data_IF_558297300552
#
_entry.id   IF_558297300552
#
_cell.length_a   1.000
_cell.length_b   1.000
_cell.length_c   1.000
_cell.angle_alpha   90.00
_cell.angle_beta   90.00
_cell.angle_gamma   90.00
#
_symmetry.space_group_name_H-M   'P 1'
#
loop_
_entity.id
_entity.type
_entity.pdbx_description
1 polymer ?
#
# COMPACT_ATOMS: atom_id res chain seq x y z
N UNK A 1 -0.55 6.58 13.34
CA UNK A 1 -2.13 6.27 12.98
C UNK A 1 -2.17 4.95 13.10
N UNK A 2 -3.48 4.38 13.51
CA UNK A 2 -3.89 2.82 13.44
C UNK A 2 -4.25 3.45 11.74
N UNK A 3 -4.48 1.88 11.50
CA UNK A 3 -4.97 1.95 10.02
C UNK A 3 -6.67 1.49 10.66
N UNK A 4 -7.13 2.57 9.71
CA UNK A 4 -8.94 2.49 9.95
C UNK A 4 -9.29 1.38 9.41
N UNK A 5 -10.05 0.21 10.29
CA UNK A 5 -10.61 -0.91 9.58
C UNK A 5 -11.75 -0.52 8.83
N UNK A 6 -11.50 -1.65 7.75
CA UNK A 6 -11.63 -1.56 6.66
C UNK A 6 -13.20 -1.05 6.50
N UNK A 7 -13.76 0.46 5.89
CA UNK A 7 -15.36 0.23 6.28
C UNK A 7 -16.17 -0.57 5.12
N UNK A 8 -17.29 -1.52 5.49
CA UNK A 8 -17.69 -3.14 4.96
C UNK A 8 -18.34 -2.38 4.67
N UNK A 9 -19.24 -1.02 3.65
CA UNK A 9 -20.49 -0.39 3.25
C UNK A 9 -19.89 -0.69 1.49
N UNK A 10 -18.64 -1.66 0.83
CA UNK A 10 -18.52 -1.39 -0.59
C UNK A 10 -18.96 -3.29 -0.50
N UNK A 11 -18.96 -3.31 -1.96
CA UNK A 11 -18.81 -4.65 -2.50
C UNK A 11 -17.51 -5.58 -1.96
N UNK A 12 -17.58 -6.41 -0.95
CA UNK A 12 -16.35 -7.56 -1.00
C UNK A 12 -15.63 -7.39 -2.25
N UNK A 13 -13.91 -7.29 -2.16
CA UNK A 13 -12.90 -7.07 -3.17
C UNK A 13 -13.17 -8.88 -3.11
N UNK A 14 -12.59 -9.06 -4.91
CA UNK A 14 -12.39 -10.19 -5.23
C UNK A 14 -10.57 -10.65 -5.07
N UNK A 15 -10.49 -12.05 -5.58
CA UNK A 15 -9.37 -12.06 -5.34
C UNK A 15 -8.05 -11.65 -6.35
N UNK A 16 -9.43 -11.39 -7.69
CA UNK A 16 -8.40 -10.47 -8.84
C UNK A 16 -7.83 -9.30 -8.43
N UNK A 17 -8.52 -8.42 -7.75
CA UNK A 17 -8.60 -7.01 -7.28
C UNK A 17 -7.01 -7.28 -6.52
N UNK A 18 -6.75 -8.24 -5.79
CA UNK A 18 -5.02 -8.31 -5.42
C UNK A 18 -4.15 -8.40 -6.06
N UNK A 19 -2.49 -7.83 -5.91
CA UNK A 19 -1.80 -8.79 -6.26
C UNK A 19 -1.34 -10.18 -6.44
N UNK A 20 -0.76 -10.69 -7.65
CA UNK A 20 -1.03 -12.35 -7.01
C UNK A 20 -0.49 -13.33 -6.62
N UNK A 21 0.67 -12.53 -6.38
CA UNK A 21 2.14 -12.69 -5.39
C UNK A 21 2.61 -11.48 -5.08
N UNK A 22 3.09 -11.61 -3.95
CA UNK A 22 4.24 -10.09 -3.59
C UNK A 22 5.56 -10.54 -3.48
N UNK A 23 5.90 -10.04 -4.41
CA UNK A 23 7.78 -10.23 -3.80
C UNK A 23 8.25 -9.40 -2.64
N UNK A 24 9.18 -10.51 -1.76
CA UNK A 24 9.40 -9.73 -0.35
C UNK A 24 10.94 -10.10 0.16
N UNK A 25 12.07 -8.77 -0.60
CA UNK A 25 13.79 -8.85 0.36
C UNK A 25 13.49 -8.76 1.94
N UNK A 26 13.78 -9.67 2.09
CA UNK A 26 14.34 -9.68 3.77
C UNK A 26 15.68 -9.22 3.80
N UNK A 27 16.06 -8.14 4.44
CA UNK A 27 17.70 -7.88 4.70
C UNK A 27 17.85 -7.77 6.34
N UNK A 28 18.58 -8.14 6.55
CA UNK A 28 19.34 -7.87 8.15
C UNK A 28 20.34 -6.61 8.06
N UNK A 29 19.53 -5.70 9.06
CA UNK A 29 21.01 -4.54 9.18
C UNK A 29 22.38 -4.90 9.02
N UNK A 30 23.09 -4.00 8.39
CA UNK A 30 24.22 -3.81 8.47
C UNK A 30 25.15 -4.01 9.57
N UNK A 31 26.49 -3.77 9.69
CA UNK A 31 27.39 -3.81 10.90
C UNK A 31 27.14 -1.98 11.77
N UNK A 32 27.19 -2.30 12.69
CA UNK A 32 26.72 -0.97 13.67
C UNK A 32 27.47 -0.79 14.89
N UNK A 33 27.92 -0.08 15.20
CA UNK A 33 28.83 0.47 16.24
C UNK A 33 27.87 1.03 17.87
N UNK A 34 28.05 -0.10 19.04
CA UNK A 34 27.27 0.77 20.01
C UNK A 34 28.28 1.81 20.80
N UNK A 35 27.79 3.05 20.31
CA UNK A 35 28.17 4.11 21.08
C UNK A 35 27.75 4.56 22.31
N UNK A 36 27.95 4.51 23.49
CA UNK A 36 27.95 4.82 25.04
C UNK A 36 26.29 4.46 25.41
N UNK A 37 26.20 2.90 24.96
CA UNK A 37 25.24 2.34 25.48
C UNK A 37 23.30 1.91 25.32
N UNK A 38 23.31 3.00 24.28
CA UNK A 38 21.93 3.31 23.90
C UNK A 38 22.04 2.53 22.33
N UNK A 39 20.92 1.43 22.20
CA UNK A 39 20.87 0.32 21.04
C UNK A 39 20.04 1.07 19.97
N UNK A 40 19.38 1.92 20.67
CA UNK A 40 18.10 2.49 19.42
C UNK A 40 18.96 3.15 18.77
N UNK A 41 19.98 4.06 18.73
CA UNK A 41 21.05 5.41 18.63
C UNK A 41 22.33 4.40 17.58
N UNK A 42 22.37 2.88 18.08
CA UNK A 42 23.94 2.68 17.35
C UNK A 42 23.36 2.47 16.17
N UNK A 43 24.05 3.69 15.17
CA UNK A 43 24.81 3.55 14.13
C UNK A 43 25.43 3.03 12.94
N UNK A 44 25.41 2.63 11.92
CA UNK A 44 26.20 1.95 10.96
C UNK A 44 27.51 2.81 10.81
N UNK A 45 28.66 1.91 11.23
CA UNK A 45 29.72 2.08 11.09
C UNK A 45 30.31 1.59 10.17
N UNK A 46 31.94 2.21 9.59
CA UNK A 46 32.50 1.96 7.94
C UNK A 46 32.76 0.42 7.65
N UNK A 47 32.56 -0.28 8.43
CA UNK A 47 32.47 -2.06 7.72
C UNK A 47 30.81 -1.80 7.45
N UNK A 48 30.12 -1.43 8.03
CA UNK A 48 28.79 -1.52 7.79
C UNK A 48 28.73 -0.74 6.69
N UNK A 49 29.52 -0.02 6.43
CA UNK A 49 28.97 1.37 5.22
C UNK A 49 29.28 0.18 3.57
N UNK A 50 30.71 -0.33 3.79
CA UNK A 50 30.51 -1.59 2.57
C UNK A 50 30.04 -2.34 2.54
N UNK A 51 29.39 -2.80 3.50
CA UNK A 51 28.17 -4.10 3.44
C UNK A 51 26.76 -3.24 2.67
N UNK A 52 26.85 -2.30 3.36
CA UNK A 52 25.59 -0.91 2.80
C UNK A 52 25.74 -0.91 1.11
N UNK A 53 26.85 -0.31 0.70
CA UNK A 53 27.35 -0.38 -0.72
C UNK A 53 27.43 -1.70 -2.00
N UNK A 54 27.66 -3.07 -1.13
CA UNK A 54 27.77 -3.87 -1.68
C UNK A 54 26.00 -4.40 -1.64
N UNK A 55 25.53 -3.94 -1.14
CA UNK A 55 23.62 -4.83 -0.63
C UNK A 55 23.42 -3.43 -2.00
N UNK A 56 23.80 -2.13 -1.78
CA UNK A 56 22.76 -1.31 -2.86
C UNK A 56 23.18 -1.96 -4.18
N UNK A 57 24.23 -2.42 -4.85
CA UNK A 57 24.85 -2.95 -6.18
C UNK A 57 23.42 -4.11 -6.51
N UNK A 58 22.91 -5.47 -5.14
CA UNK A 58 22.48 -5.43 -5.78
C UNK A 58 20.73 -5.69 -5.94
N UNK A 59 20.09 -4.10 -5.75
CA UNK A 59 18.98 -3.25 -5.79
C UNK A 59 19.11 -2.54 -6.85
N UNK A 60 20.64 -2.19 -7.08
CA UNK A 60 20.55 -1.48 -8.53
C UNK A 60 20.03 -1.81 -9.82
N UNK A 61 19.57 -2.62 -9.70
CA UNK A 61 18.72 -3.31 -11.19
C UNK A 61 17.83 -3.58 -11.45
N UNK A 62 16.86 -3.73 -9.65
CA UNK A 62 15.95 -3.95 -9.57
C UNK A 62 14.91 -2.81 -8.69
N UNK A 63 15.47 -2.12 -8.88
CA UNK A 63 14.58 -0.78 -8.07
C UNK A 63 13.28 -0.47 -8.04
N UNK A 64 12.84 -0.45 -9.71
CA UNK A 64 11.52 0.00 -10.11
C UNK A 64 10.46 -0.85 -9.95
N UNK A 65 10.25 -1.92 -9.65
CA UNK A 65 9.86 -3.05 -8.87
C UNK A 65 9.25 -2.59 -7.49
N UNK A 66 9.98 -1.90 -6.90
CA UNK A 66 9.92 -2.14 -5.46
C UNK A 66 9.01 -1.19 -4.90
N UNK A 67 7.90 -1.27 -4.05
CA UNK A 67 6.66 -0.47 -4.05
C UNK A 67 7.02 0.56 -2.42
N UNK A 68 7.50 -0.19 -1.69
CA UNK A 68 7.57 0.02 -0.20
C UNK A 68 8.88 -0.57 0.36
N UNK A 69 8.96 -0.15 1.69
CA UNK A 69 10.30 -0.07 2.48
C UNK A 69 9.81 0.00 3.54
N UNK A 70 10.08 -1.47 4.24
CA UNK A 70 9.66 -1.70 5.65
C UNK A 70 10.75 -1.82 6.76
N UNK A 71 10.86 -1.03 7.88
CA UNK A 71 11.66 -0.88 8.66
C UNK A 71 11.63 -0.69 9.89
N UNK A 72 12.59 -1.81 10.65
CA UNK A 72 12.34 -1.67 12.02
C UNK A 72 13.68 0.11 12.69
N UNK A 73 12.45 0.67 13.60
CA UNK A 73 13.01 1.63 13.81
C UNK A 73 14.67 2.36 14.31
N UNK A 74 15.18 1.14 13.99
CA UNK A 74 16.72 0.96 15.04
C UNK A 74 17.18 1.64 14.25
N UNK A 75 18.27 2.81 14.26
CA UNK A 75 19.14 3.39 13.42
C UNK A 75 19.87 3.11 12.97
N UNK A 76 20.63 1.89 12.72
CA UNK A 76 21.40 0.88 12.22
C UNK A 76 20.31 0.52 10.90
N UNK A 77 18.88 0.00 10.98
CA UNK A 77 18.22 -0.31 10.28
C UNK A 77 17.96 0.75 9.24
N UNK A 78 17.76 1.87 9.53
CA UNK A 78 17.40 3.28 9.06
C UNK A 78 18.38 3.29 7.95
N UNK A 79 19.70 3.60 8.57
CA UNK A 79 20.82 3.88 7.83
C UNK A 79 21.26 2.86 6.76
N UNK A 80 20.84 1.46 7.17
CA UNK A 80 21.00 0.51 5.86
C UNK A 80 20.21 0.73 4.93
N UNK A 81 19.05 0.79 5.32
CA UNK A 81 17.73 1.41 4.00
C UNK A 81 17.81 2.91 3.14
N UNK A 82 18.54 3.60 3.91
CA UNK A 82 19.05 4.88 3.38
C UNK A 82 20.49 4.73 2.45
N UNK A 83 20.93 3.94 2.83
CA UNK A 83 22.37 4.10 2.13
C UNK A 83 21.81 3.22 0.90
N UNK A 84 21.39 1.48 1.56
CA UNK A 84 21.14 0.59 0.30
C UNK A 84 20.32 0.78 -0.80
N UNK A 85 19.24 1.34 -0.21
CA UNK A 85 17.69 1.85 -1.37
C UNK A 85 17.74 2.83 -1.77
N UNK A 86 19.42 3.91 -1.15
CA UNK A 86 18.91 5.21 -2.19
C UNK A 86 18.36 5.42 -3.45
N UNK A 87 18.16 4.68 -4.60
CA UNK A 87 17.67 5.05 -5.57
C UNK A 87 16.41 4.74 -5.38
N UNK A 88 15.81 3.45 -4.52
CA UNK A 88 14.09 3.61 -4.29
C UNK A 88 13.66 4.42 -3.24
N UNK A 89 14.47 4.98 -2.54
CA UNK A 89 13.75 5.98 -2.10
C UNK A 89 13.97 7.65 -2.59
N UNK A 90 15.03 7.73 -3.62
CA UNK A 90 14.84 8.74 -4.91
C UNK A 90 13.88 8.99 -5.31
N UNK A 91 13.36 7.32 -6.27
CA UNK A 91 12.08 7.60 -6.85
C UNK A 91 10.89 7.57 -5.92
N UNK A 92 10.97 8.07 -5.00
CA UNK A 92 9.65 8.79 -4.13
C UNK A 92 9.14 7.53 -2.82
N UNK A 93 9.80 6.38 -2.95
CA UNK A 93 9.14 5.30 -2.18
C UNK A 93 9.91 5.50 -0.45
N UNK A 94 8.91 6.35 0.11
CA UNK A 94 9.12 6.34 1.65
C UNK A 94 9.48 4.90 2.57
N UNK A 95 10.08 5.25 3.35
CA UNK A 95 10.71 3.88 4.65
C UNK A 95 9.29 3.73 5.60
N UNK A 96 8.46 3.11 5.58
CA UNK A 96 7.51 2.98 6.50
C UNK A 96 7.94 2.00 7.89
N UNK A 97 8.31 2.91 8.76
CA UNK A 97 9.09 2.49 10.35
C UNK A 97 7.77 0.96 11.08
N UNK A 98 8.28 0.50 11.78
CA UNK A 98 7.54 -0.67 12.21
C UNK A 98 8.14 -1.38 12.85
N UNK A 99 7.49 -1.12 14.54
CA UNK A 99 7.87 -1.87 15.87
C UNK A 99 8.40 -3.11 15.46
N UNK A 100 7.99 -3.61 15.59
CA UNK A 100 7.40 -5.09 15.23
C UNK A 100 8.22 -5.66 14.36
N UNK A 101 9.17 -5.52 13.45
CA UNK A 101 10.78 -5.80 12.76
C UNK A 101 11.53 -5.72 13.97
N UNK A 102 11.46 -5.16 15.09
CA UNK A 102 12.61 -5.24 16.14
C UNK A 102 13.09 -6.69 16.78
N UNK A 103 11.95 -7.55 16.53
CA UNK A 103 12.38 -8.67 17.18
C UNK A 103 12.36 -8.54 18.78
N UNK A 104 11.77 -7.42 19.30
CA UNK A 104 12.08 -7.22 20.73
C UNK A 104 10.18 -7.28 21.20
N UNK A 105 9.41 -7.81 21.66
CA UNK A 105 8.48 -7.16 22.98
C UNK A 105 9.04 -6.62 24.17
N UNK A 106 9.30 -5.33 24.12
CA UNK A 106 9.38 -4.75 24.88
C UNK A 106 8.34 -4.00 25.25
N UNK A 107 8.60 -3.29 26.80
CA UNK A 107 7.21 -2.70 27.30
C UNK A 107 7.45 -1.14 27.15
N UNK A 108 6.63 -0.23 26.65
CA UNK A 108 6.57 0.93 26.25
C UNK A 108 7.65 1.79 26.53
N UNK A 109 8.69 2.02 27.43
CA UNK A 109 9.54 2.62 27.82
C UNK A 109 10.83 3.06 26.68
N UNK A 110 11.48 1.60 26.52
CA UNK A 110 12.47 2.13 25.00
C UNK A 110 12.12 2.63 23.69
N UNK A 111 10.17 2.88 23.88
CA UNK A 111 9.92 2.74 22.38
C UNK A 111 9.38 4.52 22.56
N UNK A 112 9.25 5.28 23.31
CA UNK A 112 9.05 6.53 23.46
C UNK A 112 10.49 7.33 23.23
N UNK A 113 11.39 6.83 23.68
CA UNK A 113 12.49 7.71 22.71
C UNK A 113 12.55 7.18 21.89
N UNK A 114 12.20 5.82 20.93
CA UNK A 114 12.48 5.86 19.64
C UNK A 114 11.83 6.68 18.42
N UNK A 115 10.19 6.92 19.43
CA UNK A 115 9.19 7.87 18.83
C UNK A 115 9.90 9.34 18.70
N UNK A 116 10.38 9.70 20.01
CA UNK A 116 11.02 11.36 20.01
C UNK A 116 12.42 11.55 19.09
N UNK A 117 13.95 10.00 19.12
CA UNK A 117 14.24 10.21 17.96
C UNK A 117 13.74 10.86 16.75
N UNK A 118 12.86 9.63 16.51
CA UNK A 118 12.12 9.95 14.78
C UNK A 118 11.49 11.79 14.33
N UNK A 119 10.48 11.73 15.71
CA UNK A 119 10.26 13.32 15.92
C UNK A 119 11.12 14.72 16.09
N UNK A 120 12.19 13.93 16.18
CA UNK A 120 13.49 15.13 16.62
C UNK A 120 14.50 15.25 15.06
N UNK A 121 14.31 14.20 14.70
CA UNK A 121 15.09 13.82 13.39
C UNK A 121 14.20 14.36 11.89
N UNK A 122 14.96 14.57 10.79
CA UNK A 122 14.48 14.99 9.41
C UNK A 122 14.09 13.55 9.15
N UNK A 123 14.16 12.66 9.98
CA UNK A 123 13.51 11.37 9.81
C UNK A 123 11.83 11.59 9.30
N UNK A 124 11.09 12.37 9.93
CA UNK A 124 9.79 12.31 10.15
C UNK A 124 9.12 12.53 8.32
N UNK A 125 10.48 13.13 7.57
CA UNK A 125 10.30 13.45 6.00
C UNK A 125 10.15 12.29 4.98
N UNK A 126 10.74 11.36 5.61
CA UNK A 126 11.65 9.95 5.05
C UNK A 126 10.00 9.21 5.26
N UNK A 127 8.92 8.74 6.23
CA UNK A 127 8.87 7.67 6.39
C UNK A 127 6.94 8.02 6.94
N UNK A 128 6.45 6.90 6.94
CA UNK A 128 5.09 6.82 8.17
C UNK A 128 5.63 5.84 9.17
N UNK A 129 4.69 6.31 10.28
CA UNK A 129 5.19 5.19 11.41
C UNK A 129 3.68 4.49 11.12
N UNK A 130 3.94 2.65 11.38
CA UNK A 130 3.30 1.94 11.14
C UNK A 130 3.04 1.16 12.59
N UNK A 131 2.05 1.32 13.30
CA UNK A 131 1.71 0.92 14.57
C UNK A 131 0.79 -0.79 14.72
N UNK A 132 1.17 -1.48 14.83
CA UNK A 132 0.37 -2.79 15.55
C UNK A 132 -1.57 -2.26 16.47
N UNK A 133 -2.11 -3.20 16.27
CA UNK A 133 -3.45 -2.99 17.05
C UNK A 133 -2.88 -3.90 18.54
N UNK A 134 -3.18 -3.38 20.10
CA UNK A 134 -2.66 -3.72 21.29
C UNK A 134 -2.75 -5.03 21.20
N UNK A 135 -3.37 -5.90 20.33
CA UNK A 135 -3.63 -7.37 20.67
C UNK A 135 -3.14 -8.71 19.77
N UNK A 136 -2.07 -7.73 18.55
CA UNK A 136 -1.54 -9.26 17.74
C UNK A 136 -0.23 -8.91 18.32
N UNK A 137 0.29 -10.36 18.12
CA UNK A 137 1.67 -10.37 17.98
C UNK A 137 2.05 -9.53 17.31
N UNK A 138 3.75 -9.72 17.49
CA UNK A 138 4.40 -8.76 16.28
C UNK A 138 4.75 -9.53 15.01
N UNK A 139 5.03 -11.12 14.64
CA UNK A 139 4.91 -11.60 14.04
C UNK A 139 3.82 -11.48 13.02
N UNK A 140 2.92 -12.07 13.95
CA UNK A 140 1.52 -11.99 13.14
C UNK A 140 0.79 -10.78 12.88
N UNK A 141 1.40 -9.42 13.49
CA UNK A 141 1.02 -8.57 12.79
C UNK A 141 2.05 -8.20 11.33
N UNK A 142 3.25 -8.41 11.06
CA UNK A 142 3.94 -8.23 10.14
C UNK A 142 3.27 -9.23 8.64
N UNK A 143 2.87 -10.67 9.50
CA UNK A 143 2.26 -11.12 8.34
C UNK A 143 0.73 -11.06 8.19
N UNK A 144 0.25 -10.54 8.78
CA UNK A 144 -1.14 -9.44 8.65
C UNK A 144 -0.81 -8.89 7.37
N UNK A 145 0.19 -7.32 7.88
CA UNK A 145 0.31 -6.45 6.65
C UNK A 145 1.26 -6.91 5.14
N UNK A 146 1.88 -7.87 5.27
CA UNK A 146 2.25 -8.34 4.24
C UNK A 146 1.39 -9.34 3.15
N UNK A 147 0.53 -10.03 3.93
CA UNK A 147 -0.79 -10.84 3.41
C UNK A 147 -1.65 -9.84 2.80
N UNK A 148 -1.91 -8.58 3.46
CA UNK A 148 -2.68 -8.13 3.10
C UNK A 148 -3.66 -7.50 3.13
N UNK A 149 -3.82 -7.95 4.92
CA UNK A 149 -5.06 -8.42 5.42
C UNK A 149 -5.22 -7.18 6.52
N UNK A 150 -4.31 -6.93 6.57
CA UNK A 150 -4.17 -5.36 7.42
C UNK A 150 -4.60 -3.70 6.66
N UNK A 151 -4.74 -4.06 5.52
CA UNK A 151 -4.52 -2.93 4.56
C UNK A 151 -5.69 -2.49 3.78
N UNK A 152 -6.11 -1.64 3.31
CA UNK A 152 -7.38 -1.13 2.74
C UNK A 152 -6.60 -2.25 1.53
N UNK A 153 -7.87 -1.80 -0.02
CA UNK A 153 -7.78 -2.57 -0.82
C UNK A 153 -6.67 -1.33 -2.22
N UNK A 154 -7.41 -0.20 -1.92
CA UNK A 154 -6.42 0.79 -2.84
C UNK A 154 -4.42 0.58 -2.77
N UNK A 155 -4.05 1.00 -1.45
CA UNK A 155 -2.89 0.23 -1.17
C UNK A 155 -2.75 -0.93 -1.05
N UNK A 156 -3.18 -1.83 -0.87
CA UNK A 156 -3.10 -3.72 -1.45
C UNK A 156 -2.56 -3.46 -2.79
N UNK A 157 -3.25 -3.01 -3.78
CA UNK A 157 -3.28 -3.02 -5.00
C UNK A 157 -1.78 -2.00 -5.37
N UNK A 158 -1.47 -1.79 -4.84
CA UNK A 158 0.18 -0.88 -5.38
C UNK A 158 0.93 -1.67 -4.58
N UNK A 159 0.84 -2.84 -3.80
CA UNK A 159 1.87 -3.45 -3.19
C UNK A 159 2.41 -4.29 -4.15
N UNK A 160 3.57 -4.31 -4.37
CA UNK A 160 4.31 -5.59 -5.39
C UNK A 160 5.67 -6.48 -4.98
N UNK A 161 6.29 -5.11 -4.57
CA UNK A 161 7.87 -5.63 -4.17
C UNK A 161 8.07 -4.92 -2.87
N UNK A 162 8.23 -5.64 -1.96
CA UNK A 162 8.48 -5.07 -0.37
C UNK A 162 10.17 -5.14 -0.09
N UNK A 163 10.53 -4.45 0.17
CA UNK A 163 11.89 -4.41 0.80
C UNK A 163 11.32 -4.72 2.50
N UNK A 164 12.40 -5.37 3.59
CA UNK A 164 12.03 -5.44 4.78
C UNK A 164 13.40 -5.32 5.88
N UNK A 165 13.68 -4.28 5.99
CA UNK A 165 15.01 -3.87 7.04
C UNK A 165 15.11 -4.48 8.12
N UNK A 166 15.52 -5.33 9.06
CA UNK A 166 15.38 -5.83 10.41
C UNK A 166 16.36 -6.65 10.79
N UNK A 167 15.80 -6.96 11.91
CA UNK A 167 17.20 -7.76 12.89
C UNK A 167 17.23 -9.34 12.84
N UNK A 168 18.26 -9.87 13.20
CA UNK A 168 18.38 -11.12 13.03
C UNK A 168 17.39 -11.92 13.83
N UNK A 169 17.20 -11.24 15.58
CA UNK A 169 15.86 -11.80 16.77
C UNK A 169 14.40 -11.94 15.68
N UNK A 170 14.06 -11.26 15.17
CA UNK A 170 12.89 -10.86 14.35
C UNK A 170 12.97 -12.17 13.40
N UNK A 171 13.87 -12.45 12.45
CA UNK A 171 13.74 -13.01 11.71
C UNK A 171 14.15 -14.61 12.17
N UNK A 172 14.70 -14.69 13.07
CA UNK A 172 14.71 -16.10 14.37
C UNK A 172 12.93 -16.53 14.03
N UNK A 173 12.45 -15.14 15.15
CA UNK A 173 10.78 -15.54 14.94
C UNK A 173 10.26 -15.87 13.61
N UNK A 174 10.22 -15.18 12.37
CA UNK A 174 9.48 -15.40 11.29
C UNK A 174 9.46 -16.67 10.76
N UNK A 175 10.97 -17.52 10.73
CA UNK A 175 11.43 -18.39 10.20
C UNK A 175 11.23 -19.56 11.42
N UNK A 176 11.46 -19.71 12.18
CA UNK A 176 11.16 -20.79 13.73
C UNK A 176 9.81 -21.42 13.34
N UNK A 177 8.93 -20.43 13.03
CA UNK A 177 7.16 -21.08 13.21
C UNK A 177 6.68 -21.41 11.58
N UNK A 178 7.92 -21.34 10.54
CA UNK A 178 7.60 -21.78 9.52
C UNK A 178 7.78 -22.82 8.96
N UNK A 179 7.89 -23.69 7.47
CA UNK A 179 8.22 -24.49 6.81
C UNK A 179 9.84 -24.56 6.67
N UNK A 180 10.21 -22.99 6.38
CA UNK A 180 11.16 -22.96 6.38
C UNK A 180 12.45 -23.01 7.28
N UNK A 181 13.60 -24.01 6.80
CA UNK A 181 14.94 -24.55 7.63
C UNK A 181 15.25 -23.00 8.31
N UNK A 182 15.32 -22.35 9.42
CA UNK A 182 16.05 -20.68 9.48
C UNK A 182 17.46 -21.31 9.50
N UNK A 183 18.45 -20.49 8.17
CA UNK A 183 19.82 -20.43 8.15
C UNK A 183 19.43 -19.21 8.43
N UNK A 184 21.05 -18.68 9.60
CA UNK A 184 21.20 -17.43 9.50
C UNK A 184 21.81 -16.80 8.83
N UNK A 185 21.37 -15.33 8.98
CA UNK A 185 21.17 -13.88 7.60
C UNK A 185 22.72 -13.51 8.81
N UNK A 186 23.72 -13.37 7.19
CA UNK A 186 24.28 -12.02 7.35
C UNK A 186 23.94 -10.91 7.51
N UNK A 187 25.16 -10.01 8.02
CA UNK A 187 24.74 -8.46 7.72
C UNK A 187 24.67 -7.87 6.82
N UNK A 188 23.59 -7.13 6.16
CA UNK A 188 23.34 -6.80 5.09
C UNK A 188 23.03 -7.69 3.88
N UNK A 189 22.91 -8.53 4.45
CA UNK A 189 22.29 -10.37 3.73
C UNK A 189 20.86 -9.78 2.80
N UNK A 190 20.66 -9.40 1.52
CA UNK A 190 18.73 -9.91 0.89
C UNK A 190 18.66 -11.43 0.70
N UNK A 191 17.82 -11.72 1.05
CA UNK A 191 17.00 -13.06 0.88
C UNK A 191 15.54 -12.54 0.39
N UNK A 192 15.09 -13.29 -1.22
CA UNK A 192 14.22 -13.14 -1.87
C UNK A 192 13.08 -13.83 -1.73
N UNK A 193 11.91 -13.77 -1.20
CA UNK A 193 10.85 -14.82 -1.03
C UNK A 193 9.49 -14.36 -1.68
N UNK A 194 8.62 -15.08 -2.56
CA UNK A 194 7.82 -14.94 -2.92
C UNK A 194 6.34 -14.97 -1.42
N UNK A 195 5.36 -14.36 -1.57
CA UNK A 195 4.31 -14.74 -0.79
C UNK A 195 3.15 -14.54 -1.50
N UNK A 196 1.84 -15.18 -1.37
CA UNK A 196 0.52 -15.45 -1.83
C UNK A 196 0.01 -14.31 -0.81
N UNK A 197 -0.87 -13.54 -1.14
CA UNK A 197 -1.97 -12.98 -0.30
C UNK A 197 -2.72 -13.68 0.20
N UNK A 198 -3.13 -13.51 1.89
CA UNK A 198 -3.74 -14.16 2.56
C UNK A 198 -3.22 -15.49 3.02
N UNK A 199 -2.57 -15.83 2.43
CA UNK A 199 -1.55 -17.21 3.35
C UNK A 199 -0.73 -16.86 3.84
N UNK A 200 -0.03 -16.26 3.88
CA UNK A 200 1.36 -15.14 4.91
C UNK A 200 2.39 -15.73 4.45
N UNK A 201 2.48 -16.94 3.84
CA UNK A 201 3.37 -18.10 3.70
C UNK A 201 4.83 -17.29 3.25
N UNK A 202 6.30 -17.31 3.48
CA UNK A 202 7.51 -16.99 2.65
C UNK A 202 7.28 -17.95 1.72
N UNK A 203 8.20 -18.09 0.18
CA UNK A 203 8.74 -19.24 -0.09
C UNK A 203 9.92 -18.62 -0.95
N UNK A 204 11.10 -19.13 -0.97
CA UNK A 204 12.60 -18.38 -0.93
C UNK A 204 12.30 -18.86 -2.73
N UNK A 205 13.16 -17.49 -3.45
CA UNK A 205 12.91 -17.74 -4.90
C UNK A 205 14.31 -17.50 -5.22
N UNK A 206 14.20 -17.72 -6.46
CA UNK A 206 16.08 -17.90 -7.15
C UNK A 206 15.47 -16.49 -8.53
N UNK A 207 16.43 -16.02 -9.14
CA UNK A 207 16.70 -14.98 -9.75
C UNK A 207 15.75 -15.51 -10.77
N UNK A 208 15.66 -16.43 -11.11
CA UNK A 208 14.90 -16.70 -12.40
C UNK A 208 13.36 -16.47 -12.54
N UNK A 209 12.65 -17.51 -11.52
CA UNK A 209 11.70 -17.20 -10.99
C UNK A 209 11.36 -15.55 -10.38
N UNK A 210 12.44 -14.92 -9.84
CA UNK A 210 11.84 -13.73 -9.39
C UNK A 210 11.45 -12.96 -10.86
N UNK A 211 12.70 -13.03 -11.79
CA UNK A 211 11.76 -12.38 -13.26
C UNK A 211 10.66 -12.46 -13.49
N UNK A 212 10.11 -14.22 -13.59
CA UNK A 212 8.92 -14.19 -14.16
C UNK A 212 7.60 -13.81 -13.23
N UNK A 213 7.84 -13.70 -11.86
CA UNK A 213 7.39 -13.11 -11.04
C UNK A 213 6.73 -11.64 -11.45
N UNK A 214 7.90 -10.85 -11.50
CA UNK A 214 7.71 -9.34 -12.08
C UNK A 214 6.82 -9.12 -13.37
N UNK A 215 7.66 -10.54 -14.49
CA UNK A 215 6.61 -10.15 -15.40
C UNK A 215 5.17 -10.64 -15.19
N UNK A 216 5.06 -11.62 -14.46
CA UNK A 216 3.37 -11.85 -13.68
C UNK A 216 2.52 -10.15 -13.24
N UNK A 217 3.28 -9.75 -12.41
CA UNK A 217 2.78 -8.79 -11.66
C UNK A 217 2.83 -7.44 -12.86
N UNK A 218 3.65 -7.23 -13.73
CA UNK A 218 3.36 -6.41 -14.78
C UNK A 218 2.02 -6.66 -15.54
N UNK A 219 1.64 -7.71 -15.98
CA UNK A 219 0.30 -8.37 -16.83
C UNK A 219 -0.68 -8.30 -15.95
N UNK A 220 -0.72 -8.18 -14.36
CA UNK A 220 -1.69 -7.85 -13.69
C UNK A 220 -2.27 -6.71 -13.32
N UNK A 221 -0.81 -5.87 -13.63
CA UNK A 221 -1.31 -4.57 -13.26
C UNK A 221 -2.11 -4.09 -14.67
N UNK A 222 -1.22 -4.21 -15.73
CA UNK A 222 -1.98 -3.72 -16.94
C UNK A 222 -3.69 -4.48 -17.16
N UNK A 223 -4.04 -5.41 -16.64
CA UNK A 223 -5.33 -5.79 -16.65
C UNK A 223 -6.30 -5.51 -15.62
N UNK A 224 -5.65 -4.67 -14.69
CA UNK A 224 -6.12 -4.21 -13.36
C UNK A 224 -6.36 -2.78 -13.87
N UNK A 225 -5.64 -2.20 -14.28
CA UNK A 225 -5.70 -0.37 -15.20
C UNK A 225 -6.72 -0.70 -16.40
N UNK A 226 -6.79 -1.53 -17.06
CA UNK A 226 -8.07 -1.90 -18.26
C UNK A 226 -9.51 -1.88 -17.54
N UNK A 227 -9.17 -2.92 -16.76
CA UNK A 227 -10.85 -3.40 -15.86
C UNK A 227 -10.96 -1.98 -15.32
N UNK A 228 -10.36 -1.26 -14.34
CA UNK A 228 -10.30 0.17 -14.26
C UNK A 228 -11.07 1.04 -15.00
N UNK A 229 -10.65 1.35 -16.23
CA UNK A 229 -11.04 2.10 -17.55
C UNK A 229 -12.18 1.74 -18.39
N UNK A 230 -12.43 0.55 -18.45
CA UNK A 230 -13.52 0.08 -18.57
C UNK A 230 -14.93 0.26 -17.85
N UNK A 231 -14.62 0.17 -16.40
CA UNK A 231 -15.15 0.88 -15.46
C UNK A 231 -15.93 2.16 -15.45
N UNK A 232 -15.00 3.02 -15.68
CA UNK A 232 -15.09 4.55 -15.67
C UNK A 232 -15.56 5.14 -16.98
N UNK A 233 -15.33 4.31 -18.05
CA UNK A 233 -16.40 4.07 -19.22
C UNK A 233 -17.57 4.18 -19.13
N UNK A 234 -18.02 2.82 -18.30
CA UNK A 234 -19.36 2.55 -18.31
C UNK A 234 -20.05 3.57 -17.02
N UNK A 235 -19.69 3.81 -16.22
CA UNK A 235 -20.12 4.74 -15.47
C UNK A 235 -20.12 6.21 -15.71
N UNK A 236 -19.30 6.77 -16.58
CA UNK A 236 -19.60 8.25 -17.61
C UNK A 236 -20.58 7.87 -18.55
N UNK A 237 -20.91 6.87 -19.28
CA UNK A 237 -22.18 6.24 -20.07
C UNK A 237 -23.51 6.48 -19.58
N UNK A 238 -23.43 5.54 -18.11
CA UNK A 238 -24.72 5.66 -17.20
C UNK A 238 -24.91 7.07 -17.10
N UNK A 239 -24.02 7.84 -16.40
CA UNK A 239 -24.35 9.39 -16.15
C UNK A 239 -25.08 10.31 -17.28
N UNK A 240 -24.40 10.30 -18.86
CA UNK A 240 -24.58 10.79 -19.51
C UNK A 240 -26.28 10.01 -19.80
N UNK A 241 -26.37 8.74 -19.91
CA UNK A 241 -27.79 7.97 -20.19
C UNK A 241 -28.51 8.57 -19.32
N UNK A 242 -28.45 8.94 -17.91
CA UNK A 242 -29.32 9.40 -17.04
C UNK A 242 -29.92 10.56 -17.28
N UNK A 243 -28.59 11.40 -17.55
CA UNK A 243 -28.84 13.28 -17.90
C UNK A 243 -29.64 13.63 -19.39
N UNK A 244 -29.32 12.48 -20.40
CA UNK A 244 -30.41 12.52 -21.64
C UNK A 244 -31.63 12.24 -21.08
N UNK A 245 -31.44 10.94 -20.02
CA UNK A 245 -33.25 10.79 -19.87
C UNK A 245 -33.80 11.89 -18.67
N UNK A 246 -33.29 12.46 -18.51
CA UNK A 246 -33.90 13.70 -17.12
C UNK A 246 -34.11 15.01 -18.50
N UNK A 247 -33.15 15.19 -18.83
CA UNK A 247 -33.51 16.24 -20.32
C UNK A 247 -34.69 16.55 -21.15
N UNK A 248 -34.77 14.97 -21.49
CA UNK A 248 -35.60 14.20 -22.27
C UNK A 248 -37.39 14.50 -21.41
N UNK A 249 -37.20 14.07 -19.94
CA UNK A 249 -38.10 14.29 -19.05
C UNK A 249 -38.94 15.65 -19.14
N UNK A 250 -37.76 16.67 -18.54
CA UNK A 250 -38.00 17.91 -18.50
C UNK A 250 -38.69 18.50 -20.10
N UNK A 251 -38.53 17.76 -20.88
CA UNK A 251 -39.12 18.65 -22.02
C UNK A 251 -40.29 18.27 -22.45
N UNK A 252 -40.70 17.06 -22.34
CA UNK A 252 -41.61 16.55 -22.29
C UNK A 252 -42.81 17.30 -21.27
N UNK A 253 -42.21 17.87 -20.26
CA UNK A 253 -42.99 18.07 -18.72
C UNK A 253 -43.67 19.60 -19.28
N UNK A 254 -42.86 20.17 -20.01
CA UNK A 254 -42.57 21.78 -20.42
C UNK A 254 -43.47 21.75 -21.74
N UNK A 255 -43.70 20.56 -23.06
CA UNK A 255 -44.30 20.54 -24.12
C UNK A 255 -45.81 20.44 -23.37
N UNK A 256 -45.88 19.13 -22.31
CA UNK A 256 -47.73 19.65 -21.81
C UNK A 256 -48.05 19.99 -20.70
N UNK A 257 -47.17 21.12 -20.55
CA UNK A 257 -47.50 22.52 -19.92
C UNK A 257 -47.99 23.43 -20.96
N UNK A 258 -47.48 23.79 -22.32
CA UNK A 258 -47.56 24.52 -22.79
C UNK A 258 -49.00 24.00 -24.27
N UNK A 259 -49.14 22.78 -24.06
CA UNK A 259 -50.55 22.56 -24.92
C UNK A 259 -51.55 22.56 -23.86
N UNK A 260 -51.37 22.82 -22.35
CA UNK A 260 -52.23 23.09 -21.77
C UNK A 260 -53.19 24.29 -21.36
N UNK A 261 -51.62 24.99 -21.79
CA UNK A 261 -52.12 26.93 -21.39
C UNK A 261 -52.52 27.28 -23.08
N UNK A 262 -52.50 26.53 -23.88
CA UNK A 262 -52.83 26.57 -25.18
C UNK A 262 -54.35 26.56 -25.37
N UNK A 263 -54.58 25.20 -24.58
CA UNK A 263 -55.89 24.95 -24.84
C UNK A 263 -56.98 25.35 -23.90
N UNK A 264 -56.65 25.98 -22.67
CA UNK A 264 -57.39 27.37 -21.81
C UNK A 264 -57.34 28.24 -22.36
N UNK A 265 -56.22 28.76 -23.15
CA UNK A 265 -56.00 30.08 -24.01
C UNK A 265 -57.70 30.44 -24.91
N UNK A 266 -57.49 28.76 -25.90
CA UNK A 266 -58.67 28.35 -27.20
C UNK A 266 -59.93 28.76 -26.54
N UNK A 267 -60.51 28.00 -25.71
CA UNK A 267 -61.70 27.80 -24.76
C UNK A 267 -61.88 29.12 -24.20
N UNK A 268 -60.96 30.37 -23.98
CA UNK A 268 -61.16 31.46 -22.73
C UNK A 268 -61.88 32.37 -24.33
N UNK A 269 -61.25 32.19 -25.45
CA UNK A 269 -61.07 32.91 -26.53
C UNK A 269 -62.57 32.65 -27.33
N UNK A 270 -62.62 31.34 -27.45
CA UNK A 270 -64.13 30.63 -27.57
C UNK A 270 -65.00 31.41 -26.89
N UNK A 271 -65.33 31.61 -25.83
CA UNK A 271 -66.40 32.13 -24.67
C UNK A 271 -66.30 33.63 -25.21
N UNK A 272 -65.45 34.19 -25.11
CA UNK A 272 -65.12 36.01 -25.41
C UNK A 272 -66.01 36.07 -26.87
N UNK A 273 -65.73 35.42 -27.77
CA UNK A 273 -66.41 35.06 -29.10
C UNK A 273 -67.79 35.34 -29.03
N UNK A 274 -68.19 33.96 -28.56
CA UNK A 274 -69.46 33.66 -28.04
C UNK A 274 -70.18 34.92 -27.39
N UNK A 275 -69.69 35.48 -26.35
CA UNK A 275 -70.35 36.86 -25.57
C UNK A 275 -70.39 38.06 -26.44
N UNK A 276 -69.74 38.37 -27.26
CA UNK A 276 -69.75 39.43 -28.63
C UNK A 276 -70.55 39.40 -29.89
N UNK A 277 -71.35 37.91 -30.06
CA UNK A 277 -72.03 38.03 -30.76
C UNK A 277 -73.40 37.79 -30.39
N UNK A 278 -74.03 38.13 -28.75
CA UNK A 278 -75.15 38.59 -28.60
C UNK A 278 -75.40 39.75 -28.78
#
# INVERSE_FOLDING_TARGET
MCYPAASSTGPKPKSSDYPPTIIVHIVRHAHATFNNGNDMSASVDYAGERQCDDLARTFSRDNEGITHILCSPYKRCIDTARKSLRSVINNGVKIDLMRSLSGRETDNKDWVDGIKFFEESSLHEMGRWIQRDSKATDLDFVRGWLSLKEMNLAEAQKMKEVVVVTHERFLEKLFRSGSIRYHRFGLAEARTYRLTPGDGTLVAVGPHELKQLRKAQGEWASALALQKAIEEIKRSEALLAAKITADLKAKAEAQGTKLAQDTVRSRLDGVRAATLSC
#
